data_IF_986484073006
#
_entry.id   IF_986484073006
#
_cell.length_a   1.000
_cell.length_b   1.000
_cell.length_c   1.000
_cell.angle_alpha   90.00
_cell.angle_beta   90.00
_cell.angle_gamma   90.00
#
_symmetry.space_group_name_H-M   'P 1'
#
loop_
_entity.id
_entity.type
_entity.pdbx_description
1 polymer ?
#
# COMPACT_ATOMS: atom_id res chain seq x y z
N UNK A 1 -1.40 0.56 10.82
CA UNK A 1 -2.55 0.36 10.68
C UNK A 1 -3.01 -0.71 9.62
N UNK A 2 -3.53 -1.72 10.11
CA UNK A 2 -4.51 -2.61 9.31
C UNK A 2 -5.01 -2.02 7.91
N UNK A 3 -5.70 -3.07 7.18
CA UNK A 3 -6.50 -2.53 6.06
C UNK A 3 -8.06 -1.91 6.13
N UNK A 4 -8.34 -2.34 7.76
CA UNK A 4 -9.40 -1.98 8.54
C UNK A 4 -9.49 -0.63 9.48
N UNK A 5 -8.26 0.11 9.17
CA UNK A 5 -8.32 0.90 9.96
C UNK A 5 -7.92 1.15 11.11
N UNK A 6 -8.31 -0.29 11.67
CA UNK A 6 -7.43 0.01 12.62
C UNK A 6 -5.40 -0.77 12.93
N UNK A 7 -5.40 -0.54 14.65
CA UNK A 7 -4.06 -0.82 14.42
C UNK A 7 -4.03 -2.40 15.27
N UNK A 8 -2.94 -2.87 15.54
CA UNK A 8 -2.89 -4.45 15.86
C UNK A 8 -3.23 -4.37 17.19
N UNK A 9 -2.73 -3.23 18.34
CA UNK A 9 -3.35 -3.31 19.69
C UNK A 9 -4.81 -3.26 19.55
N UNK A 10 -5.39 -2.17 18.55
CA UNK A 10 -7.32 -2.02 18.60
C UNK A 10 -7.67 -3.31 18.64
N UNK A 11 -6.79 -4.06 17.72
CA UNK A 11 -7.75 -5.45 17.30
C UNK A 11 -7.55 -6.77 18.14
N UNK A 12 -6.32 -6.50 19.15
CA UNK A 12 -5.98 -7.36 20.45
C UNK A 12 -7.56 -7.05 21.36
N UNK A 13 -7.73 -6.01 21.61
CA UNK A 13 -8.65 -5.66 22.86
C UNK A 13 -9.76 -5.63 22.13
N UNK A 14 -10.50 -6.24 20.37
CA UNK A 14 -12.02 -6.33 19.94
C UNK A 14 -12.58 -7.03 20.48
N UNK A 15 -13.96 -6.81 21.44
CA UNK A 15 -14.65 -8.43 21.52
C UNK A 15 -14.90 -9.35 20.90
N UNK A 16 -15.45 -10.06 20.89
CA UNK A 16 -16.61 -11.17 20.07
C UNK A 16 -17.16 -10.81 19.36
N UNK A 17 -17.98 -9.86 19.92
CA UNK A 17 -19.03 -9.11 19.67
C UNK A 17 -18.41 -7.79 18.59
N UNK A 18 -17.33 -7.31 18.45
CA UNK A 18 -17.02 -6.38 17.59
C UNK A 18 -16.39 -7.10 16.67
N UNK A 19 -15.52 -8.47 16.24
CA UNK A 19 -15.24 -9.17 15.46
C UNK A 19 -16.35 -9.23 14.62
N UNK A 20 -17.75 -10.16 15.46
CA UNK A 20 -18.66 -10.35 14.23
C UNK A 20 -19.32 -9.59 13.93
N UNK A 21 -19.65 -8.26 14.39
CA UNK A 21 -19.71 -6.81 13.71
C UNK A 21 -18.87 -6.49 12.29
N UNK A 22 -17.73 -6.33 12.57
CA UNK A 22 -16.60 -6.34 12.06
C UNK A 22 -16.78 -7.49 10.06
N UNK A 23 -17.09 -8.71 10.64
CA UNK A 23 -17.13 -9.42 9.50
C UNK A 23 -18.39 -9.26 8.66
N UNK A 24 -19.63 -9.04 9.36
CA UNK A 24 -20.82 -8.69 8.76
C UNK A 24 -20.77 -7.52 7.71
N UNK A 25 -19.97 -6.30 8.77
CA UNK A 25 -19.70 -4.86 7.39
C UNK A 25 -19.07 -5.71 6.09
N UNK A 26 -17.84 -6.48 6.41
CA UNK A 26 -17.14 -6.75 5.33
C UNK A 26 -17.83 -7.99 3.85
N UNK A 27 -18.84 -8.33 4.98
CA UNK A 27 -19.51 -9.56 4.02
C UNK A 27 -20.48 -8.30 2.72
N UNK A 28 -20.85 -7.12 3.41
CA UNK A 28 -21.31 -6.37 2.28
C UNK A 28 -20.39 -5.41 1.98
N UNK A 29 -19.41 -5.00 2.09
CA UNK A 29 -18.19 -4.01 2.20
C UNK A 29 -16.94 -4.99 2.16
N UNK A 30 -16.65 -5.92 1.53
CA UNK A 30 -15.29 -6.43 1.62
C UNK A 30 -13.80 -5.54 1.23
N UNK A 31 -12.98 -5.73 2.05
CA UNK A 31 -11.34 -5.32 1.76
C UNK A 31 -10.81 -5.49 0.29
N UNK A 32 -11.50 -5.35 -0.79
CA UNK A 32 -11.11 -5.76 -2.23
C UNK A 32 -9.50 -5.50 -2.39
N UNK A 33 -8.77 -4.71 -1.76
CA UNK A 33 -7.74 -4.84 -2.06
C UNK A 33 -6.69 -5.62 -1.73
N UNK A 34 -7.10 -5.99 -0.03
CA UNK A 34 -6.41 -7.19 0.67
C UNK A 34 -6.52 -8.64 0.04
N UNK A 35 -7.66 -8.85 -0.63
CA UNK A 35 -8.14 -9.81 -1.20
C UNK A 35 -7.43 -10.04 -2.61
N UNK A 36 -7.39 -8.76 -3.35
CA UNK A 36 -6.73 -8.81 -4.83
C UNK A 36 -5.08 -9.14 -4.30
N UNK A 37 -4.60 -8.99 -3.33
CA UNK A 37 -3.43 -8.77 -3.18
C UNK A 37 -2.85 -10.26 -2.73
N UNK A 38 -3.36 -10.97 -2.21
CA UNK A 38 -3.72 -12.50 -1.52
C UNK A 38 -3.71 -13.51 -2.91
N UNK A 39 -4.97 -13.07 -3.76
CA UNK A 39 -4.90 -13.97 -4.64
C UNK A 39 -3.94 -13.72 -5.99
N UNK A 40 -3.50 -12.35 -6.18
CA UNK A 40 -2.76 -11.92 -7.26
C UNK A 40 -1.17 -11.90 -6.83
N UNK A 41 -0.75 -12.29 -5.29
CA UNK A 41 0.56 -12.83 -4.95
C UNK A 41 1.02 -11.01 -4.94
N UNK A 42 0.01 -9.82 -4.76
CA UNK A 42 0.64 -8.74 -5.07
C UNK A 42 1.73 -8.38 -3.71
N UNK A 43 2.93 -8.49 -3.43
CA UNK A 43 3.47 -8.41 -2.74
C UNK A 43 4.54 -6.55 -2.80
N UNK A 44 4.14 -6.27 -1.33
CA UNK A 44 4.00 -4.21 -1.74
C UNK A 44 5.09 -4.58 -1.39
N UNK A 45 6.48 -3.93 -3.02
CA UNK A 45 7.81 -3.80 -2.86
C UNK A 45 8.18 -2.83 -0.97
N UNK A 46 8.83 -3.66 -0.50
CA UNK A 46 9.57 -2.32 0.67
C UNK A 46 9.68 -0.82 -0.31
N UNK A 47 9.26 0.36 0.28
CA UNK A 47 9.79 1.43 0.09
C UNK A 47 10.74 1.53 0.68
N UNK A 48 12.06 1.85 -0.68
CA UNK A 48 13.38 2.02 -0.07
C UNK A 48 12.96 3.50 0.45
N UNK A 49 12.78 3.37 1.47
CA UNK A 49 13.10 4.98 1.64
C UNK A 49 14.34 5.84 1.74
N UNK A 50 14.13 6.46 0.33
CA UNK A 50 14.79 7.34 -0.38
C UNK A 50 15.74 8.45 1.19
N UNK A 51 16.54 8.44 1.25
CA UNK A 51 16.91 8.70 2.46
C UNK A 51 17.22 10.04 1.90
N UNK A 52 16.44 11.35 2.35
CA UNK A 52 16.38 12.71 1.91
C UNK A 52 17.59 12.69 1.64
N UNK A 53 18.61 12.71 0.85
CA UNK A 53 20.07 13.51 1.14
C UNK A 53 19.77 14.92 1.23
N UNK A 54 20.64 15.72 2.36
CA UNK A 54 20.63 17.29 1.88
C UNK A 54 20.98 18.08 0.96
N UNK A 55 21.32 17.46 -0.42
CA UNK A 55 21.34 17.86 -1.95
C UNK A 55 19.91 17.35 -2.98
N UNK A 56 19.08 16.64 -1.68
CA UNK A 56 18.07 16.13 -2.87
C UNK A 56 16.65 15.98 -1.84
N UNK A 57 16.16 17.23 -1.47
CA UNK A 57 15.17 17.74 -0.28
C UNK A 57 13.64 16.62 -1.01
N UNK A 58 13.51 17.06 -2.19
CA UNK A 58 11.99 16.63 -2.60
C UNK A 58 12.24 14.80 -2.91
N UNK A 59 13.57 14.23 -2.60
CA UNK A 59 13.94 12.91 -2.85
C UNK A 59 13.32 12.41 -3.88
N UNK A 60 13.23 13.18 -5.56
CA UNK A 60 12.55 12.72 -6.15
C UNK A 60 13.96 12.40 -7.77
N UNK A 61 15.23 13.03 -7.03
CA UNK A 61 16.27 12.66 -7.69
C UNK A 61 16.36 12.02 -9.07
N UNK A 62 16.06 10.34 -8.19
CA UNK A 62 16.74 9.14 -8.74
C UNK A 62 14.99 9.37 -9.86
N UNK A 63 14.03 10.00 -10.01
CA UNK A 63 13.15 9.66 -10.76
C UNK A 63 13.88 10.96 -12.12
N UNK A 64 14.23 11.30 -11.87
CA UNK A 64 14.84 13.22 -12.61
C UNK A 64 15.64 12.44 -13.64
N UNK A 65 16.63 11.87 -12.70
CA UNK A 65 17.88 10.87 -13.36
C UNK A 65 17.16 9.78 -14.47
N UNK A 66 16.00 9.09 -14.04
CA UNK A 66 15.22 7.71 -14.79
C UNK A 66 15.14 8.62 -16.09
N UNK A 67 14.28 9.71 -16.03
CA UNK A 67 13.05 10.37 -16.93
C UNK A 67 13.85 11.85 -16.81
N UNK A 68 15.21 12.21 -17.63
CA UNK A 68 15.42 13.45 -17.73
C UNK A 68 14.33 14.13 -18.96
N UNK A 69 13.28 13.61 -19.58
CA UNK A 69 13.33 14.41 -20.30
C UNK A 69 11.99 14.28 -20.22
N UNK A 70 11.13 13.86 -18.75
CA UNK A 70 9.88 14.11 -18.25
C UNK A 70 9.15 12.68 -19.04
N UNK A 71 9.66 12.12 -19.63
CA UNK A 71 8.45 11.38 -20.48
C UNK A 71 8.78 9.72 -19.83
N UNK A 72 7.84 9.13 -19.25
CA UNK A 72 7.30 7.52 -19.08
C UNK A 72 6.95 6.96 -20.26
N UNK A 73 8.13 6.40 -21.37
CA UNK A 73 7.77 5.69 -22.28
C UNK A 73 6.87 4.54 -22.14
N UNK A 74 6.20 4.21 -22.15
CA UNK A 74 5.30 2.49 -22.04
C UNK A 74 5.84 2.12 -23.35
N UNK A 75 6.71 0.81 -22.77
CA UNK A 75 7.16 -0.38 -23.53
C UNK A 75 5.90 -0.31 -24.17
N UNK A 76 6.09 -0.54 -25.62
CA UNK A 76 4.91 -1.16 -26.42
C UNK A 76 4.95 -2.73 -26.46
N UNK A 77 4.11 -3.03 -26.08
CA UNK A 77 4.36 -4.68 -26.07
C UNK A 77 4.57 -5.65 -27.23
N UNK A 78 5.44 -6.03 -27.60
CA UNK A 78 5.58 -7.15 -28.48
C UNK A 78 5.28 -8.43 -28.10
#
# INVERSE_FOLDING_TARGET
>A
MTACGYTPAEIDEMTLYDILALFSYWRDYPPAHEILKCVHRIERKPQVVSSKSAADPSGIGGLIARYPDGFVRAAEGG
#
